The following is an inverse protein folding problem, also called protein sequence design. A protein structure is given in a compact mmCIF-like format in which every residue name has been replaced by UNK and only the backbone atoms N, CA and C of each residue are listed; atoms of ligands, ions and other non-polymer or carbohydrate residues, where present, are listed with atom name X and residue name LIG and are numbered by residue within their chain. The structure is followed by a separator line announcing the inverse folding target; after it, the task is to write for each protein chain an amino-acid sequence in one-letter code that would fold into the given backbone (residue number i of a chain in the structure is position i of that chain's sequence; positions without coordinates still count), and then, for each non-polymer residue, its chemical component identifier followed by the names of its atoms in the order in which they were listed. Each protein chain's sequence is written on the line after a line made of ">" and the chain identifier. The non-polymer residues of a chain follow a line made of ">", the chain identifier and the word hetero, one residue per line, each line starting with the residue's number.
data_IF_357409846958
#
_entry.id   IF_357409846958
#
_cell.length_a   1.000
_cell.length_b   1.000
_cell.length_c   1.000
_cell.angle_alpha   90.00
_cell.angle_beta   90.00
_cell.angle_gamma   90.00
#
_symmetry.space_group_name_H-M   'P 1'
#
loop_
_entity.id
_entity.type
_entity.pdbx_description
1 polymer ?
#
# COMPACT_ATOMS: atom_id res chain seq x y z
N UNK A 1 7.09 -23.03 16.94
CA UNK A 1 5.98 -22.44 17.69
C UNK A 1 7.24 -21.39 18.27
N UNK A 2 7.85 -21.55 18.84
CA UNK A 2 8.69 -20.64 19.93
C UNK A 2 9.21 -19.28 19.29
N UNK A 3 9.67 -19.57 17.51
CA UNK A 3 10.28 -18.89 16.62
C UNK A 3 9.25 -17.75 16.60
N UNK A 4 7.86 -18.20 16.16
CA UNK A 4 6.99 -17.03 15.85
C UNK A 4 6.46 -16.28 16.70
N UNK A 5 6.33 -16.99 18.00
CA UNK A 5 5.55 -16.30 19.54
C UNK A 5 6.91 -15.18 19.81
N UNK A 6 8.05 -16.06 19.23
CA UNK A 6 9.17 -14.69 19.62
C UNK A 6 8.95 -13.40 18.85
N UNK A 7 8.60 -13.70 17.32
CA UNK A 7 8.36 -12.37 16.59
C UNK A 7 7.32 -12.01 16.51
N UNK A 8 6.11 -12.07 17.41
CA UNK A 8 5.25 -11.42 17.87
C UNK A 8 5.60 -11.33 19.34
N UNK A 9 6.27 -11.36 20.15
CA UNK A 9 6.68 -10.84 21.41
C UNK A 9 7.29 -9.40 21.19
N UNK A 10 8.77 -9.68 20.57
CA UNK A 10 10.11 -8.50 19.86
C UNK A 10 8.48 -7.23 19.54
N UNK A 11 7.52 -7.61 18.72
CA UNK A 11 6.74 -6.51 17.68
C UNK A 11 6.08 -6.17 19.16
N UNK A 12 5.57 -6.78 19.92
CA UNK A 12 4.93 -6.18 21.49
C UNK A 12 5.77 -5.64 21.96
N UNK A 13 6.76 -6.13 22.22
CA UNK A 13 7.90 -5.43 23.02
C UNK A 13 8.70 -4.04 22.56
N UNK A 14 8.08 -3.88 20.89
CA UNK A 14 8.99 -2.76 19.86
C UNK A 14 10.17 -2.57 20.33
N UNK A 15 11.07 -4.35 19.86
CA UNK A 15 12.26 -3.91 19.87
C UNK A 15 12.72 -3.94 18.68
N UNK A 16 14.13 -3.21 18.71
CA UNK A 16 14.86 -2.76 17.37
C UNK A 16 14.94 -3.76 16.18
N UNK A 17 14.14 -2.62 14.98
CA UNK A 17 14.35 -3.48 13.72
C UNK A 17 12.97 -4.81 13.82
N UNK A 18 12.24 -4.29 14.41
CA UNK A 18 10.64 -5.31 14.30
C UNK A 18 9.90 -4.18 13.47
N UNK A 19 8.50 -5.13 12.67
CA UNK A 19 7.64 -4.13 12.18
C UNK A 19 7.14 -2.81 12.95
N UNK A 20 6.81 -3.19 14.12
CA UNK A 20 6.13 -2.26 15.02
C UNK A 20 7.41 -1.12 15.49
N UNK A 21 8.40 -1.71 15.65
CA UNK A 21 9.43 -0.63 15.99
C UNK A 21 9.48 0.42 14.64
N UNK A 22 9.94 -0.17 13.35
CA UNK A 22 9.79 0.73 11.96
C UNK A 22 8.78 1.77 11.87
N UNK A 23 7.59 1.18 12.28
CA UNK A 23 6.47 2.03 12.07
C UNK A 23 6.29 3.53 13.00
N UNK A 24 6.75 2.76 14.35
CA UNK A 24 6.22 3.75 15.37
C UNK A 24 7.79 4.61 15.61
N UNK A 25 9.18 4.28 14.92
CA UNK A 25 9.86 5.38 15.76
C UNK A 25 10.98 5.87 14.43
N UNK A 26 10.63 4.74 13.47
CA UNK A 26 10.94 4.95 12.36
C UNK A 26 10.16 5.79 11.02
N UNK A 27 8.84 5.93 11.25
CA UNK A 27 7.98 6.18 10.27
C UNK A 27 7.96 5.69 9.16
N UNK A 28 8.10 4.17 9.17
CA UNK A 28 8.50 3.18 7.93
C UNK A 28 7.32 1.85 8.05
N UNK A 29 6.73 2.03 6.79
CA UNK A 29 6.02 0.77 6.76
C UNK A 29 7.15 0.05 5.60
N UNK A 30 7.56 -1.06 6.61
CA UNK A 30 8.36 -2.07 5.92
C UNK A 30 7.95 -3.52 5.79
N UNK A 31 7.40 -3.24 4.30
CA UNK A 31 6.51 -5.51 4.01
C UNK A 31 7.07 -6.20 4.29
N UNK A 32 8.54 -6.32 4.22
CA UNK A 32 8.95 -7.26 4.50
C UNK A 32 8.54 -8.07 6.19
N UNK A 33 8.82 -7.04 7.10
CA UNK A 33 8.62 -6.93 8.70
C UNK A 33 7.41 -7.19 8.67
N UNK A 34 6.10 -6.58 8.31
CA UNK A 34 4.87 -6.90 7.81
C UNK A 34 4.66 -8.73 7.72
N UNK A 35 4.97 -8.84 6.73
CA UNK A 35 4.79 -10.39 6.07
C UNK A 35 5.08 -11.05 7.22
N UNK A 36 6.51 -10.64 7.62
CA UNK A 36 6.85 -11.19 9.27
C UNK A 36 5.91 -11.50 10.45
N UNK A 37 5.81 -10.54 10.81
CA UNK A 37 4.68 -10.03 11.84
C UNK A 37 3.29 -10.99 11.21
N UNK A 38 2.79 -10.91 10.38
CA UNK A 38 1.42 -11.67 9.70
C UNK A 38 1.20 -12.64 10.07
N UNK A 39 2.64 -13.12 9.03
CA UNK A 39 2.83 -14.82 9.26
C UNK A 39 3.06 -15.59 10.43
N UNK A 40 3.87 -14.99 11.11
CA UNK A 40 4.29 -15.49 12.78
C UNK A 40 3.05 -15.28 13.25
N UNK A 41 2.46 -14.53 13.71
CA UNK A 41 0.99 -14.54 14.26
C UNK A 41 -0.29 -15.76 13.92
N UNK A 42 -0.05 -15.67 12.38
CA UNK A 42 -1.04 -16.47 11.86
C UNK A 42 -0.60 -18.10 12.18
N UNK A 43 0.60 -18.36 12.53
CA UNK A 43 1.50 -19.70 13.06
C UNK A 43 1.19 -19.76 14.59
N UNK A 44 1.09 -18.57 15.07
CA UNK A 44 0.29 -18.63 16.64
C UNK A 44 -0.90 -18.96 16.95
N UNK A 45 -1.68 -18.52 16.06
CA UNK A 45 -3.00 -18.75 15.88
C UNK A 45 -3.54 -20.35 15.88
N UNK A 46 -2.58 -20.90 14.78
CA UNK A 46 -3.01 -22.15 14.38
C UNK A 46 -2.49 -23.20 15.34
N UNK A 47 -1.26 -22.31 16.38
CA UNK A 47 -0.78 -23.79 17.42
C UNK A 47 -2.31 -23.16 18.42
N UNK A 48 -2.77 -22.64 18.74
CA UNK A 48 -3.69 -21.99 19.54
C UNK A 48 -5.17 -22.35 19.38
N UNK A 49 -5.78 -22.60 18.41
CA UNK A 49 -7.15 -23.01 17.83
C UNK A 49 -7.95 -23.69 18.86
N UNK A 50 -7.11 -24.80 19.14
CA UNK A 50 -8.21 -25.96 20.23
C UNK A 50 -7.50 -25.89 21.74
N UNK A 51 -6.72 -24.45 22.20
CA UNK A 51 -6.52 -24.26 23.35
C UNK A 51 -7.16 -23.01 24.06
N UNK A 52 -7.20 -22.53 24.86
CA UNK A 52 -7.72 -21.82 26.04
C UNK A 52 -6.69 -20.85 25.40
N UNK A 53 -7.92 -19.87 25.49
CA UNK A 53 -6.42 -18.11 25.04
C UNK A 53 -6.08 -17.76 25.85
N UNK A 54 -4.44 -17.84 25.79
CA UNK A 54 -3.41 -17.07 26.69
C UNK A 54 -3.55 -15.94 26.89
N UNK A 55 -3.68 -15.35 27.79
CA UNK A 55 -3.48 -14.09 28.21
C UNK A 55 -2.36 -13.11 27.56
N UNK A 56 -1.40 -13.63 27.57
CA UNK A 56 -0.37 -13.09 27.12
C UNK A 56 -0.15 -12.50 25.70
N UNK A 57 -0.53 -13.94 24.80
CA UNK A 57 -0.67 -13.73 23.70
C UNK A 57 -1.75 -12.88 22.80
N UNK A 58 -2.92 -13.15 24.01
CA UNK A 58 -3.80 -12.03 23.76
C UNK A 58 -3.69 -10.68 23.67
N UNK A 59 -3.32 -10.42 24.67
CA UNK A 59 -2.90 -8.96 25.17
C UNK A 59 -1.96 -8.29 23.40
N UNK A 60 -0.53 -9.21 23.45
CA UNK A 60 0.42 -9.05 22.14
C UNK A 60 -0.53 -8.87 20.80
N UNK A 61 -1.19 -9.77 20.29
CA UNK A 61 -1.82 -9.28 19.25
C UNK A 61 -2.83 -8.23 18.96
N UNK A 62 -3.50 -8.20 20.49
CA UNK A 62 -4.38 -7.04 20.10
C UNK A 62 -3.84 -5.44 20.63
N UNK A 63 -2.65 -5.30 21.10
CA UNK A 63 -1.75 -4.13 21.23
C UNK A 63 -0.98 -3.86 19.96
N UNK A 64 -0.25 -5.25 19.31
CA UNK A 64 0.05 -4.53 17.51
C UNK A 64 -1.31 -4.63 17.09
N UNK A 65 -2.12 -5.25 16.84
CA UNK A 65 -3.00 -4.63 15.89
C UNK A 65 -3.62 -3.14 16.25
N UNK A 66 -4.05 -2.70 17.61
CA UNK A 66 -4.25 -1.18 17.82
C UNK A 66 -3.35 -0.64 17.72
N UNK A 67 -1.86 -0.89 17.33
CA UNK A 67 -0.65 0.26 17.15
C UNK A 67 -0.82 0.29 15.94
N UNK A 68 -0.54 -0.86 15.07
CA UNK A 68 -0.72 -0.64 13.33
C UNK A 68 -2.14 0.34 12.92
N UNK A 69 -3.20 0.58 13.78
CA UNK A 69 -4.55 0.54 13.33
C UNK A 69 -4.24 1.98 13.81
N UNK A 70 -3.93 2.62 14.99
CA UNK A 70 -3.02 3.76 15.38
C UNK A 70 -2.44 4.69 14.23
N UNK A 71 -1.27 3.99 13.44
CA UNK A 71 -0.46 4.44 12.78
C UNK A 71 -1.29 4.93 11.41
N UNK A 72 -1.78 3.84 10.93
CA UNK A 72 -2.76 3.95 9.54
C UNK A 72 -3.75 5.46 9.89
N UNK A 73 -4.35 5.48 11.35
CA UNK A 73 -4.88 6.89 11.58
C UNK A 73 -5.03 7.71 11.36
N UNK A 74 -3.44 8.05 12.24
CA UNK A 74 -2.59 9.08 12.24
C UNK A 74 -2.22 9.42 10.86
N UNK A 75 -1.64 8.41 9.76
CA UNK A 75 -1.08 9.04 8.42
C UNK A 75 -2.36 9.85 7.96
N UNK A 76 -3.36 9.64 8.39
CA UNK A 76 -4.84 10.43 7.88
C UNK A 76 -5.20 11.90 8.33
N UNK A 77 -4.02 12.03 10.21
CA UNK A 77 -4.67 13.44 10.75
C UNK A 77 -3.78 14.28 10.16
N UNK A 78 -4.04 15.76 9.80
CA UNK A 78 -3.20 17.03 9.42
C UNK A 78 -2.46 17.58 10.51
N UNK A 79 -2.84 17.04 11.73
CA UNK A 79 -1.88 17.61 12.87
C UNK A 79 -0.04 16.39 12.95
N UNK A 80 -0.17 15.25 12.04
CA UNK A 80 0.70 14.77 12.42
C UNK A 80 1.80 15.11 11.81
N UNK A 81 3.02 15.26 12.32
CA UNK A 81 4.39 16.14 12.12
C UNK A 81 5.11 14.58 11.41
N UNK A 82 4.48 13.75 11.43
CA UNK A 82 5.09 12.27 10.72
C UNK A 82 4.54 12.45 9.38
N UNK A 83 5.48 11.35 8.23
CA UNK A 83 4.86 10.81 7.42
C UNK A 83 5.11 9.20 7.07
N UNK A 84 4.90 8.52 7.21
CA UNK A 84 5.06 7.19 6.83
C UNK A 84 5.24 6.89 5.50
N UNK A 85 6.54 6.69 5.28
CA UNK A 85 7.57 6.32 4.43
C UNK A 85 7.24 4.91 4.05
N UNK A 86 6.65 4.48 2.60
CA UNK A 86 6.30 3.65 1.77
C UNK A 86 4.87 3.19 2.63
N UNK A 87 3.81 4.49 2.84
CA UNK A 87 2.65 3.76 3.44
C UNK A 87 1.97 3.02 1.87
N UNK A 88 1.27 2.18 2.09
CA UNK A 88 0.46 1.58 1.07
C UNK A 88 -1.12 2.19 0.99
N UNK A 89 -0.92 3.50 0.44
CA UNK A 89 -2.33 4.09 0.65
C UNK A 89 -3.69 3.26 -0.35
N UNK A 90 -2.73 2.60 -1.76
CA UNK A 90 -3.42 1.85 -2.31
C UNK A 90 -4.25 0.52 -1.79
N UNK A 91 -3.30 0.00 -0.41
CA UNK A 91 -3.71 -1.06 -0.67
C UNK A 91 -4.12 -1.43 1.13
N UNK A 92 -4.17 -0.12 1.77
CA UNK A 92 -4.49 0.09 2.94
C UNK A 92 -6.02 -0.64 3.50
N UNK A 93 -6.84 -0.74 2.77
CA UNK A 93 -7.86 -1.49 3.53
C UNK A 93 -7.62 -2.96 3.57
N UNK A 94 -7.54 -3.46 2.12
CA UNK A 94 -6.73 -4.92 2.29
C UNK A 94 -5.60 -5.40 3.69
N UNK A 95 -4.66 -4.15 3.84
CA UNK A 95 -3.94 -4.74 5.51
C UNK A 95 -5.29 -4.31 6.24
N UNK A 96 -5.96 -3.71 6.63
CA UNK A 96 -6.79 -3.24 7.76
C UNK A 96 -7.87 -4.65 7.67
N UNK A 97 -8.31 -5.67 6.51
CA UNK A 97 -9.22 -6.46 6.31
C UNK A 97 -8.22 -7.44 6.70
N UNK A 98 -7.41 -8.44 6.27
CA UNK A 98 -5.89 -8.96 7.00
C UNK A 98 -6.03 -8.84 8.14
N UNK A 99 -5.48 -7.84 8.82
CA UNK A 99 -5.24 -7.89 10.74
C UNK A 99 -6.98 -8.03 10.61
N UNK A 100 -7.93 -7.37 11.00
CA UNK A 100 -9.56 -7.39 11.52
C UNK A 100 -9.49 -9.04 11.14
N UNK A 101 -9.32 -9.78 10.32
CA UNK A 101 -9.97 -11.35 10.40
C UNK A 101 -8.62 -12.44 10.66
N UNK A 102 -7.42 -11.06 11.37
CA UNK A 102 -6.23 -12.56 12.08
C UNK A 102 -6.67 -12.15 13.30
N UNK A 103 -7.08 -11.03 13.77
CA UNK A 103 -7.49 -10.95 15.39
C UNK A 103 -8.90 -11.18 15.82
N UNK A 104 -10.03 -11.63 14.80
CA UNK A 104 -10.91 -11.80 14.74
C UNK A 104 -11.04 -13.51 15.15
N UNK A 105 -10.42 -14.09 14.10
CA UNK A 105 -9.83 -15.52 13.97
C UNK A 105 -9.51 -16.35 15.06
N UNK A 106 -7.93 -15.51 15.93
CA UNK A 106 -7.61 -15.80 17.10
C UNK A 106 -8.46 -15.80 18.50
N UNK A 107 -9.94 -14.92 18.31
CA UNK A 107 -10.24 -14.60 19.77
C UNK A 107 -11.66 -15.59 19.21
N UNK A 108 -11.83 -16.00 18.44
CA UNK A 108 -13.03 -16.97 17.35
C UNK A 108 -12.78 -18.79 17.48
N UNK A 109 -11.31 -18.90 17.16
CA UNK A 109 -10.96 -20.10 17.20
C UNK A 109 -11.26 -20.38 15.74
N UNK A 110 -10.58 -20.13 14.80
CA UNK A 110 -10.24 -20.05 13.75
C UNK A 110 -9.58 -19.24 12.58
N UNK A 111 -9.30 -20.11 11.68
CA UNK A 111 -8.24 -18.83 10.53
C UNK A 111 -8.43 -19.07 9.14
N UNK A 112 -8.81 -17.78 8.73
CA UNK A 112 -9.27 -17.71 7.12
C UNK A 112 -8.07 -17.91 6.29
N UNK A 113 -8.56 -19.28 4.73
CA UNK A 113 -7.44 -19.50 4.03
C UNK A 113 -6.87 -18.55 3.37
N UNK A 114 -5.65 -18.45 2.92
CA UNK A 114 -5.10 -16.95 2.23
C UNK A 114 -5.43 -16.82 0.64
N UNK A 115 -6.21 -17.95 0.38
CA UNK A 115 -6.65 -17.79 -0.75
C UNK A 115 -8.11 -16.94 -0.62
N UNK A 116 -8.91 -16.99 0.13
CA UNK A 116 -9.93 -16.10 -0.05
C UNK A 116 -9.70 -14.33 0.40
N UNK A 117 -8.34 -14.34 0.48
CA UNK A 117 -8.09 -12.51 -0.06
C UNK A 117 -7.73 -12.01 -1.68
N UNK A 118 -7.83 -10.89 -1.63
CA UNK A 118 -7.48 -10.28 -2.41
C UNK A 118 -6.21 -10.06 -3.12
N UNK A 119 -5.93 -10.75 -4.47
CA UNK A 119 -5.13 -10.94 -5.22
C UNK A 119 -3.93 -10.04 -5.50
N UNK A 120 -4.63 -8.37 -4.87
CA UNK A 120 -3.83 -7.20 -5.09
C UNK A 120 -2.82 -7.23 -4.22
N UNK A 121 -3.32 -8.10 -2.86
CA UNK A 121 -2.29 -7.76 -1.75
C UNK A 121 -1.69 -9.37 -1.21
N UNK A 122 -0.55 -10.06 -2.39
CA UNK A 122 -0.54 -11.33 -1.98
C UNK A 122 0.51 -11.47 -1.06
N UNK A 123 0.50 -12.48 -0.08
CA UNK A 123 1.13 -12.75 1.08
C UNK A 123 2.66 -13.85 0.37
N UNK A 124 3.80 -13.18 0.28
CA UNK A 124 4.72 -13.95 -0.08
C UNK A 124 5.09 -15.25 0.51
N UNK A 125 4.84 -15.49 1.07
CA UNK A 125 4.65 -16.77 1.72
C UNK A 125 3.50 -17.70 1.49
N UNK A 126 2.86 -17.41 0.68
CA UNK A 126 1.44 -18.05 0.43
C UNK A 126 1.50 -18.46 -0.88
N UNK A 127 2.80 -18.24 -1.65
CA UNK A 127 2.94 -18.87 -3.26
C UNK A 127 4.14 -19.16 -3.28
N UNK A 128 4.60 -20.52 -3.62
CA UNK A 128 6.07 -20.58 -4.11
C UNK A 128 4.99 -20.67 -5.89
N UNK A 129 5.44 -19.57 -6.43
CA UNK A 129 5.34 -18.99 -8.20
C UNK A 129 3.10 -18.61 -8.14
N UNK A 130 3.42 -17.50 -8.42
CA UNK A 130 3.51 -16.90 -9.65
C UNK A 130 3.41 -15.39 -9.78
N UNK A 131 4.09 -14.62 -9.68
CA UNK A 131 4.43 -12.64 -10.26
C UNK A 131 3.84 -12.88 -11.45
N UNK A 132 1.91 -13.14 -11.52
CA UNK A 132 1.45 -12.16 -12.57
C UNK A 132 1.61 -10.28 -12.42
N UNK A 133 2.13 -10.09 -12.51
CA UNK A 133 2.46 -8.83 -13.10
C UNK A 133 1.37 -8.02 -14.11
N UNK A 134 0.43 -7.30 -12.85
CA UNK A 134 -0.99 -7.12 -14.10
C UNK A 134 -0.68 -6.58 -15.37
N UNK A 135 -1.23 -6.90 -16.17
CA UNK A 135 -1.39 -6.58 -17.98
C UNK A 135 -1.76 -4.89 -18.18
N UNK A 136 -2.58 -4.48 -17.25
CA UNK A 136 -3.05 -3.06 -17.14
C UNK A 136 -3.10 -2.63 -15.33
N UNK A 137 -2.93 -1.18 -15.22
CA UNK A 137 -2.03 -0.78 -13.69
C UNK A 137 -3.47 0.48 -14.28
N UNK A 138 -3.75 1.00 -13.04
CA UNK A 138 -4.56 2.37 -12.58
C UNK A 138 -3.84 3.43 -12.09
N UNK A 139 -3.46 4.31 -12.53
CA UNK A 139 -2.63 5.43 -11.47
C UNK A 139 -3.87 6.84 -11.25
N UNK A 140 -4.26 6.94 -9.90
CA UNK A 140 -4.47 8.09 -9.87
C UNK A 140 -3.91 8.76 -8.36
N UNK A 141 -3.95 10.50 -8.74
CA UNK A 141 -3.76 11.62 -8.00
C UNK A 141 -4.64 12.38 -8.11
N UNK A 142 -4.47 12.41 -5.70
CA UNK A 142 -5.65 12.76 -5.48
C UNK A 142 -5.09 13.89 -4.44
N UNK A 143 -5.15 15.30 -4.62
CA UNK A 143 -4.55 16.41 -4.17
C UNK A 143 -4.67 17.63 -4.26
N UNK A 144 -5.10 18.63 -3.11
CA UNK A 144 -4.72 20.27 -3.78
C UNK A 144 -6.04 20.50 -4.57
N UNK A 145 -7.04 19.78 -4.78
CA UNK A 145 -8.21 19.73 -5.69
C UNK A 145 -7.91 19.96 -7.02
N UNK A 146 -6.55 19.20 -7.23
CA UNK A 146 -6.06 18.08 -8.33
C UNK A 146 -6.85 16.50 -8.22
N UNK A 147 -7.64 16.13 -9.20
CA UNK A 147 -7.85 14.71 -9.15
C UNK A 147 -7.64 14.59 -11.01
N UNK A 148 -6.78 13.40 -11.36
CA UNK A 148 -5.90 13.14 -12.14
C UNK A 148 -5.93 11.63 -12.45
N UNK A 149 -5.73 10.76 -13.48
CA UNK A 149 -5.90 9.32 -13.94
C UNK A 149 -5.30 9.40 -14.74
N UNK A 150 -4.16 8.23 -15.26
CA UNK A 150 -3.85 7.77 -15.79
C UNK A 150 -3.61 6.22 -15.55
N UNK A 151 -3.56 5.32 -17.07
CA UNK A 151 -3.33 3.92 -17.30
C UNK A 151 -2.13 3.44 -18.09
N UNK A 152 -1.96 2.32 -17.55
CA UNK A 152 -0.69 1.99 -17.68
C UNK A 152 -0.75 0.51 -18.50
N UNK A 153 -0.11 0.38 -19.86
CA UNK A 153 -0.02 -1.03 -20.45
C UNK A 153 1.06 -1.73 -20.19
N UNK A 154 1.23 -2.63 -20.45
CA UNK A 154 1.97 -3.68 -20.06
C UNK A 154 2.81 -4.16 -21.28
N UNK A 155 3.66 -3.76 -22.32
CA UNK A 155 4.46 -3.96 -23.21
C UNK A 155 5.07 -5.80 -23.43
N UNK A 156 5.34 -6.28 -24.22
CA UNK A 156 5.87 -7.67 -24.40
C UNK A 156 7.21 -7.84 -23.27
N UNK A 157 7.99 -6.94 -23.18
CA UNK A 157 9.36 -6.41 -22.42
C UNK A 157 9.12 -6.54 -20.99
N UNK A 158 8.14 -6.18 -20.58
CA UNK A 158 7.96 -6.00 -19.05
C UNK A 158 7.65 -4.63 -18.82
N UNK A 159 7.84 -4.05 -19.49
CA UNK A 159 7.56 -2.34 -19.19
C UNK A 159 5.97 -1.70 -19.10
N UNK A 160 5.94 -0.92 -18.55
CA UNK A 160 4.59 -0.24 -18.53
C UNK A 160 4.62 1.26 -19.68
N UNK A 161 3.81 1.59 -20.53
CA UNK A 161 3.58 2.78 -21.14
C UNK A 161 2.18 3.09 -20.45
N UNK A 162 2.60 4.54 -19.68
CA UNK A 162 1.31 5.14 -19.11
C UNK A 162 0.83 6.25 -19.93
N UNK A 163 -0.46 6.01 -20.08
CA UNK A 163 -1.02 7.36 -20.58
C UNK A 163 -2.37 8.00 -19.52
N UNK A 164 -2.43 9.29 -19.75
CA UNK A 164 -3.69 10.28 -19.17
C UNK A 164 -4.51 9.62 -19.58
N UNK A 165 -5.61 9.59 -18.69
CA UNK A 165 -7.01 8.98 -18.74
C UNK A 165 -7.81 10.59 -18.85
N UNK A 166 -7.85 10.79 -20.66
CA UNK A 166 -8.94 12.09 -20.91
C UNK A 166 -10.07 11.75 -20.87
N UNK A 167 -11.12 10.77 -20.66
CA UNK A 167 -12.22 10.20 -19.97
C UNK A 167 -12.84 11.21 -18.87
N UNK A 168 -11.67 11.11 -17.38
CA UNK A 168 -12.13 11.80 -16.28
C UNK A 168 -11.36 13.04 -16.04
N UNK A 169 -10.15 13.26 -16.98
CA UNK A 169 -9.40 14.62 -16.88
C UNK A 169 -10.01 15.18 -18.20
N UNK A 170 -10.80 15.97 -18.47
CA UNK A 170 -11.61 16.12 -19.65
C UNK A 170 -10.78 17.83 -19.33
N UNK A 171 -11.06 18.42 -17.99
CA UNK A 171 -10.94 20.05 -17.88
C UNK A 171 -8.97 20.46 -18.24
N UNK A 172 -8.14 19.09 -18.06
CA UNK A 172 -6.84 19.27 -18.39
C UNK A 172 -5.89 19.05 -19.37
N UNK A 173 -6.93 19.19 -20.77
CA UNK A 173 -6.64 19.08 -22.22
C UNK A 173 -6.54 20.52 -22.86
N UNK A 174 -5.23 20.58 -23.12
CA UNK A 174 -4.85 21.78 -24.07
C UNK A 174 -5.23 21.55 -25.29
N UNK A 175 -6.49 22.01 -25.90
CA UNK A 175 -7.13 22.10 -27.13
C UNK A 175 -5.80 21.77 -28.20
N UNK A 176 -5.25 21.77 -28.34
CA UNK A 176 -4.10 21.63 -29.33
C UNK A 176 -3.67 20.25 -30.20
N UNK A 177 -3.90 19.29 -29.36
CA UNK A 177 -3.32 17.81 -29.43
C UNK A 177 -4.52 16.83 -30.00
N UNK A 178 -4.36 16.28 -31.25
CA UNK A 178 -5.19 15.53 -32.66
C UNK A 178 -5.77 14.12 -31.43
N UNK A 179 -6.88 14.33 -31.44
CA UNK A 179 -7.52 12.76 -30.77
C UNK A 179 -7.08 11.80 -31.79
N UNK A 180 -6.20 10.68 -31.58
CA UNK A 180 -5.87 9.38 -32.08
C UNK A 180 -6.67 8.36 -31.19
N UNK A 181 -7.61 7.84 -31.59
CA UNK A 181 -8.25 6.37 -30.74
C UNK A 181 -7.61 5.45 -30.39
N UNK A 182 -8.11 5.37 -29.09
CA UNK A 182 -8.35 4.63 -27.88
C UNK A 182 -7.02 4.11 -27.41
N UNK A 183 -6.24 5.64 -26.21
CA UNK A 183 -5.52 5.15 -25.15
C UNK A 183 -5.33 6.10 -24.37
N UNK A 184 -5.63 7.24 -24.71
CA UNK A 184 -5.17 8.46 -23.55
C UNK A 184 -3.66 9.05 -24.44
N UNK A 185 -3.56 10.12 -23.46
CA UNK A 185 -1.87 11.03 -23.81
C UNK A 185 -0.99 10.26 -23.70
N UNK A 186 -0.05 9.85 -24.17
CA UNK A 186 0.92 9.15 -23.71
C UNK A 186 1.89 10.16 -22.52
N UNK A 187 2.14 9.92 -21.70
CA UNK A 187 3.17 10.19 -20.75
C UNK A 187 4.57 9.97 -20.51
N UNK A 188 4.87 8.97 -20.42
CA UNK A 188 6.16 8.12 -20.21
C UNK A 188 6.06 6.55 -20.01
N UNK A 189 6.88 5.76 -20.38
CA UNK A 189 7.55 4.54 -20.05
C UNK A 189 8.22 3.60 -18.52
N UNK A 190 8.15 3.25 -18.12
CA UNK A 190 8.75 2.75 -16.55
C UNK A 190 9.17 1.12 -16.69
N UNK A 191 10.42 0.76 -16.01
CA UNK A 191 10.53 -0.78 -16.07
C UNK A 191 9.36 -1.24 -15.32
N UNK A 192 8.69 -1.10 -14.06
CA UNK A 192 8.09 -1.78 -13.42
C UNK A 192 6.71 -1.06 -13.03
N UNK A 193 5.71 -1.90 -12.38
CA UNK A 193 4.50 -1.34 -11.62
C UNK A 193 4.41 -0.42 -10.60
N UNK A 194 5.57 -0.67 -9.64
CA UNK A 194 5.85 0.03 -8.66
C UNK A 194 6.75 0.96 -8.58
N UNK A 195 7.51 1.28 -10.28
CA UNK A 195 7.88 2.82 -10.77
C UNK A 195 7.03 3.80 -11.24
N UNK A 196 5.99 3.01 -11.49
CA UNK A 196 4.41 3.89 -12.55
C UNK A 196 4.28 4.61 -11.66
N UNK A 197 3.73 4.52 -10.29
CA UNK A 197 3.17 5.16 -9.33
C UNK A 197 4.01 6.19 -9.12
N UNK A 198 4.91 5.63 -8.49
CA UNK A 198 6.12 7.17 -8.39
C UNK A 198 6.51 8.27 -9.11
N UNK A 199 6.63 7.86 -10.62
CA UNK A 199 7.03 8.56 -11.70
C UNK A 199 6.13 9.21 -11.60
N UNK A 200 4.31 8.84 -11.91
CA UNK A 200 3.18 9.38 -12.53
C UNK A 200 3.22 10.36 -11.14
N UNK A 201 3.15 9.99 -10.08
CA UNK A 201 2.92 10.97 -8.91
C UNK A 201 3.91 11.98 -9.27
N UNK A 202 5.56 12.02 -9.52
CA UNK A 202 6.21 12.96 -9.82
C UNK A 202 5.87 14.49 -10.98
N UNK A 203 5.65 13.49 -11.74
CA UNK A 203 5.16 14.12 -13.63
C UNK A 203 4.07 14.71 -12.98
N UNK A 204 3.06 14.83 -12.17
CA UNK A 204 2.14 15.46 -11.60
C UNK A 204 2.08 16.62 -10.87
N UNK A 205 3.10 16.21 -10.08
CA UNK A 205 3.14 17.46 -9.52
C UNK A 205 4.00 18.49 -10.21
N UNK A 206 5.30 17.95 -10.91
CA UNK A 206 5.78 18.92 -12.06
C UNK A 206 5.44 19.48 -12.95
N UNK A 207 3.86 18.83 -13.72
CA UNK A 207 3.11 19.29 -14.59
C UNK A 207 2.03 20.44 -13.91
N UNK A 208 1.34 20.44 -12.98
CA UNK A 208 0.52 20.79 -12.18
C UNK A 208 0.67 21.69 -10.98
N UNK A 209 1.26 21.14 -10.41
CA UNK A 209 1.28 21.95 -8.88
C UNK A 209 1.54 23.44 -9.00
N UNK A 210 0.84 23.95 -8.13
CA UNK A 210 1.27 25.91 -8.00
C UNK A 210 2.25 26.33 -8.34
N UNK A 211 3.45 25.74 -7.47
CA UNK A 211 4.98 26.07 -7.74
C UNK A 211 5.59 25.92 -8.39
N UNK A 212 4.82 25.35 -9.97
CA UNK A 212 5.90 25.64 -11.03
C UNK A 212 5.90 27.32 -11.87
N UNK A 213 5.82 28.26 -10.71
CA UNK A 213 6.06 29.57 -11.46
C UNK A 213 6.50 29.83 -11.94
N UNK A 214 6.83 29.58 -13.89
CA UNK A 214 7.05 30.36 -14.58
C UNK A 214 6.30 31.21 -15.72
N UNK A 215 4.73 31.04 -15.65
CA UNK A 215 3.84 31.48 -16.25
C UNK A 215 2.61 32.76 -15.72
N UNK A 216 3.22 33.28 -15.47
CA UNK A 216 2.34 34.59 -15.11
C UNK A 216 3.25 36.01 -14.80
N UNK A 217 3.99 36.04 -15.77
CA UNK A 217 4.16 37.46 -16.44
C UNK A 217 4.32 37.38 -18.08
N UNK A 218 3.37 38.09 -18.22
CA UNK A 218 2.62 38.43 -19.46
C UNK A 218 1.18 39.40 -19.09
N UNK A 219 1.09 40.34 -19.17
CA UNK A 219 -0.44 40.79 -18.97
C UNK A 219 -1.02 41.57 -17.49
N UNK A 220 0.28 43.02 -17.78
CA UNK A 220 -0.05 44.01 -17.24
C UNK A 220 0.68 45.04 -18.40
#
# INVERSE_FOLDING_TARGET
>A
MDNELQVLMNNYHCVDNTFIHKLSEESLFDFPLFWDYYNSVRKVIKGTLDKPLDREISRAISYTHSKILEHIIWEYSDNDLGQIKNFPFDKQHLIIERLSFLVDGYFQGYLIDESNFDEELQNPLFNEKVELEPSIIHLGFFKEGLDIHAVGFKNKDRTYDIFLDEEDDKFLVDSKLSRREVQGTFIFSVSDSSSAYRVFHEWVMKSYSPYSSNKLRKGN
#
